data_IF_818266225296
#
_entry.id   IF_818266225296
#
_cell.length_a   1.000
_cell.length_b   1.000
_cell.length_c   1.000
_cell.angle_alpha   90.00
_cell.angle_beta   90.00
_cell.angle_gamma   90.00
#
_symmetry.space_group_name_H-M   'P 1'
#
loop_
_entity.id
_entity.type
_entity.pdbx_description
1 polymer ?
#
# COMPACT_ATOMS: atom_id res chain seq x y z
N UNK A 1 -22.14 7.87 7.69
CA UNK A 1 -22.18 6.89 8.20
C UNK A 1 -21.83 5.24 7.17
N UNK A 2 -22.24 5.48 5.73
CA UNK A 2 -22.04 4.40 5.33
C UNK A 2 -20.68 4.10 4.96
N UNK A 3 -19.50 5.15 4.91
CA UNK A 3 -18.21 4.51 4.94
C UNK A 3 -17.39 3.93 6.45
N UNK A 4 -18.36 4.55 7.20
CA UNK A 4 -17.42 3.51 8.68
C UNK A 4 -18.60 1.87 8.37
N UNK A 5 -19.47 1.52 7.80
CA UNK A 5 -20.50 0.21 7.38
C UNK A 5 -19.18 -0.21 7.04
N UNK A 6 -18.80 0.32 5.55
CA UNK A 6 -18.55 -0.15 4.51
C UNK A 6 -17.02 -0.75 4.95
N UNK A 7 -16.58 -0.45 6.14
CA UNK A 7 -14.87 -0.67 6.03
C UNK A 7 -15.03 -1.87 7.48
N UNK A 8 -16.66 -1.35 8.21
CA UNK A 8 -16.83 -2.84 9.43
C UNK A 8 -17.06 -3.63 9.03
N UNK A 9 -17.67 -3.85 7.38
CA UNK A 9 -18.07 -5.19 6.83
C UNK A 9 -17.28 -5.40 5.86
N UNK A 10 -15.80 -5.15 5.80
CA UNK A 10 -14.96 -5.18 4.68
C UNK A 10 -13.98 -6.86 5.21
N UNK A 11 -14.52 -7.59 4.64
CA UNK A 11 -13.69 -8.88 4.65
C UNK A 11 -12.62 -8.76 4.14
N UNK A 12 -11.55 -8.83 4.55
CA UNK A 12 -9.97 -8.88 4.31
C UNK A 12 -9.65 -10.48 3.40
N UNK A 13 -8.78 -10.15 2.48
CA UNK A 13 -8.75 -11.41 1.78
C UNK A 13 -7.77 -12.23 2.36
N UNK A 14 -7.81 -13.04 2.75
CA UNK A 14 -7.31 -14.14 3.03
C UNK A 14 -5.72 -14.46 2.00
N UNK A 15 -4.84 -13.64 2.17
CA UNK A 15 -3.54 -13.84 1.49
C UNK A 15 -2.95 -14.51 1.95
N UNK A 16 -2.89 -16.15 1.63
CA UNK A 16 -2.00 -17.78 2.04
C UNK A 16 -0.68 -17.59 1.37
N UNK A 17 0.12 -16.02 1.55
CA UNK A 17 1.40 -15.85 1.28
C UNK A 17 2.25 -16.18 2.82
N UNK A 18 3.02 -17.31 2.55
CA UNK A 18 4.29 -17.03 4.02
C UNK A 18 4.72 -15.73 4.19
N UNK A 19 4.76 -15.02 5.28
CA UNK A 19 5.68 -13.99 5.76
C UNK A 19 6.90 -14.26 6.59
N UNK A 20 7.89 -13.71 6.44
CA UNK A 20 8.63 -13.74 7.72
C UNK A 20 8.90 -12.36 8.64
N UNK A 21 8.41 -12.98 10.04
CA UNK A 21 8.46 -12.20 11.26
C UNK A 21 9.18 -10.69 11.19
N UNK A 22 10.16 -11.04 11.17
CA UNK A 22 10.97 -9.91 11.11
C UNK A 22 10.86 -8.95 9.77
N UNK A 23 10.21 -9.49 8.66
CA UNK A 23 10.12 -8.99 7.76
C UNK A 23 8.64 -7.51 7.96
N UNK A 24 8.13 -8.13 8.94
CA UNK A 24 6.67 -7.73 9.01
C UNK A 24 6.73 -6.32 9.88
N UNK A 25 5.66 -5.32 8.71
CA UNK A 25 5.66 -3.88 9.92
C UNK A 25 4.10 -4.06 9.88
N UNK A 26 2.74 -2.94 10.64
CA UNK A 26 1.93 -2.64 10.83
C UNK A 26 2.10 -1.25 10.78
N UNK A 27 0.91 -0.46 10.50
CA UNK A 27 0.52 0.95 10.35
C UNK A 27 -0.93 1.04 10.94
N UNK A 28 -0.75 1.86 11.76
CA UNK A 28 -2.01 2.71 12.22
C UNK A 28 -3.22 3.57 11.31
N UNK A 29 -4.38 3.11 10.42
CA UNK A 29 -5.02 4.44 10.15
C UNK A 29 -6.30 4.74 10.89
N UNK A 30 -6.01 5.55 12.13
CA UNK A 30 -6.74 6.00 13.10
C UNK A 30 -7.93 7.09 12.25
N UNK A 31 -9.04 6.87 11.94
CA UNK A 31 -9.82 7.66 11.68
C UNK A 31 -10.96 7.86 12.77
N UNK A 32 -11.60 8.87 12.39
CA UNK A 32 -11.81 9.99 13.48
C UNK A 32 -13.40 10.60 13.15
N UNK A 33 -14.47 11.31 13.19
CA UNK A 33 -15.37 12.11 12.56
C UNK A 33 -15.12 13.71 12.96
N UNK A 34 -14.96 14.17 12.11
CA UNK A 34 -14.60 15.15 12.21
C UNK A 34 -15.80 16.61 12.72
N UNK A 35 -15.56 18.21 12.86
CA UNK A 35 -17.08 18.63 13.47
C UNK A 35 -18.12 18.30 11.93
N UNK A 36 -17.72 18.39 11.05
CA UNK A 36 -18.94 18.57 9.82
C UNK A 36 -19.33 17.31 9.64
N UNK A 37 -19.32 16.47 10.14
CA UNK A 37 -19.62 14.61 10.16
C UNK A 37 -18.66 14.29 8.88
N UNK A 38 -17.93 14.51 8.27
CA UNK A 38 -16.88 13.77 7.50
C UNK A 38 -15.79 13.02 8.39
N UNK A 39 -15.00 12.07 7.60
CA UNK A 39 -13.82 11.32 8.24
C UNK A 39 -12.65 12.29 7.93
N UNK A 40 -12.05 11.88 8.75
CA UNK A 40 -10.73 12.60 8.67
C UNK A 40 -9.68 11.53 9.02
N UNK A 41 -8.36 11.25 8.84
CA UNK A 41 -7.25 10.63 8.63
C UNK A 41 -6.14 11.20 9.58
N UNK A 42 -5.66 10.41 10.47
CA UNK A 42 -4.75 10.94 11.59
C UNK A 42 -3.44 10.66 10.96
N UNK A 43 -2.48 11.62 10.78
CA UNK A 43 -1.46 11.48 10.22
C UNK A 43 -0.24 12.29 11.08
N UNK A 44 1.04 11.71 10.70
CA UNK A 44 2.19 11.93 11.50
C UNK A 44 2.90 12.96 10.59
N UNK A 45 4.04 13.82 10.81
CA UNK A 45 5.22 14.27 10.31
C UNK A 45 6.61 13.69 11.00
N UNK A 46 7.43 12.60 10.49
CA UNK A 46 8.52 12.31 10.93
C UNK A 46 9.69 13.09 11.32
N UNK A 47 9.75 13.15 12.08
CA UNK A 47 11.29 14.06 12.79
C UNK A 47 12.39 13.68 11.84
N UNK A 48 13.30 15.17 11.72
CA UNK A 48 13.78 15.59 10.24
C UNK A 48 15.21 15.24 10.86
N UNK A 49 15.61 14.30 11.98
CA UNK A 49 16.98 13.78 12.84
C UNK A 49 16.89 12.31 12.38
N UNK A 50 15.93 11.73 11.93
CA UNK A 50 16.12 10.26 11.26
C UNK A 50 16.78 9.96 10.29
N UNK A 51 17.26 8.80 10.21
CA UNK A 51 17.98 8.51 9.30
C UNK A 51 17.44 7.75 7.96
N UNK A 52 16.27 7.63 8.20
CA UNK A 52 15.35 6.94 7.14
C UNK A 52 14.12 8.27 7.17
N UNK A 53 13.40 8.66 5.73
CA UNK A 53 12.31 8.87 5.67
C UNK A 53 12.17 9.83 6.66
N UNK A 54 13.29 11.17 6.87
CA UNK A 54 13.27 12.14 7.32
C UNK A 54 12.23 13.10 7.09
N UNK A 55 11.67 13.69 7.94
CA UNK A 55 10.20 14.52 7.25
C UNK A 55 9.06 14.55 6.62
N UNK A 56 9.11 12.98 6.41
CA UNK A 56 8.41 12.42 5.37
C UNK A 56 6.95 12.29 6.03
N UNK A 57 5.58 12.55 5.75
CA UNK A 57 4.25 12.58 6.39
C UNK A 57 3.74 11.05 6.11
N UNK A 58 3.61 10.05 7.32
CA UNK A 58 3.54 8.86 7.47
C UNK A 58 2.33 8.27 8.35
N UNK A 59 1.38 7.20 8.52
CA UNK A 59 0.94 6.30 9.48
C UNK A 59 2.04 6.15 10.76
N UNK A 60 1.11 6.62 11.80
CA UNK A 60 1.60 6.00 13.06
C UNK A 60 1.87 4.25 12.79
N UNK A 61 2.85 3.19 13.46
CA UNK A 61 3.50 2.29 13.50
C UNK A 61 4.13 1.62 13.47
N UNK A 62 4.82 0.50 13.38
CA UNK A 62 6.05 -0.38 13.45
C UNK A 62 6.20 -1.48 12.78
N UNK A 63 7.32 -1.86 12.89
CA UNK A 63 7.90 -3.35 13.12
C UNK A 63 7.35 -4.09 13.79
N UNK A 64 6.87 -5.36 13.60
CA UNK A 64 6.78 -6.84 14.41
C UNK A 64 7.39 -6.78 15.66
N UNK A 65 7.64 -6.95 16.60
CA UNK A 65 8.04 -7.08 18.02
C UNK A 65 8.20 -8.51 18.11
N UNK A 66 9.05 -9.21 19.04
CA UNK A 66 8.64 -10.63 19.65
C UNK A 66 8.02 -10.66 20.64
N UNK A 67 7.08 -9.55 21.18
CA UNK A 67 5.79 -9.88 22.16
C UNK A 67 4.65 -9.13 21.57
N UNK A 68 4.32 -8.70 20.07
CA UNK A 68 2.94 -8.77 19.55
C UNK A 68 2.59 -10.25 18.97
N UNK A 69 1.86 -10.66 19.16
CA UNK A 69 0.57 -11.38 19.20
C UNK A 69 0.05 -11.52 18.14
N UNK A 70 -0.32 -10.27 17.46
CA UNK A 70 -1.41 -9.98 16.50
C UNK A 70 -0.65 -8.88 15.90
N UNK A 71 -1.56 -8.83 14.65
CA UNK A 71 -0.41 -7.64 13.43
C UNK A 71 -1.34 -6.26 13.86
N UNK A 72 -2.51 -6.28 14.57
CA UNK A 72 -3.50 -5.50 15.44
C UNK A 72 -2.33 -5.30 16.81
N UNK A 73 -1.55 -5.53 17.76
CA UNK A 73 -1.15 -5.35 18.25
C UNK A 73 0.21 -4.43 18.03
N UNK A 74 0.74 -5.04 17.10
CA UNK A 74 2.00 -3.91 16.48
C UNK A 74 1.47 -2.79 16.08
N UNK A 75 0.79 -2.69 15.29
CA UNK A 75 0.11 -1.14 14.71
C UNK A 75 -0.82 -0.17 15.91
N UNK A 76 -0.87 -0.78 17.00
CA UNK A 76 -1.51 0.42 17.96
C UNK A 76 -0.93 0.35 19.09
N UNK A 77 0.30 -0.65 19.50
CA UNK A 77 1.71 -0.36 20.22
C UNK A 77 1.24 -0.73 21.96
N UNK A 78 0.20 -0.48 22.19
CA UNK A 78 -0.46 -0.53 23.18
C UNK A 78 -1.61 -0.93 23.36
N UNK A 79 -2.52 -1.52 24.97
CA UNK A 79 -3.54 -2.30 24.97
C UNK A 79 -4.59 -1.12 25.11
N UNK A 80 -4.98 -0.84 24.06
CA UNK A 80 -6.10 0.43 23.68
C UNK A 80 -7.32 -0.04 24.00
N UNK A 81 -8.25 0.85 24.49
CA UNK A 81 -9.86 0.07 25.24
C UNK A 81 -10.19 -0.03 24.11
N UNK A 82 -10.82 -1.08 23.11
CA UNK A 82 -11.42 -1.54 22.42
C UNK A 82 -12.58 -0.85 22.08
N UNK A 83 -13.20 -0.50 23.16
CA UNK A 83 -14.61 0.68 23.13
C UNK A 83 -14.72 1.81 23.05
N UNK A 84 -13.38 2.17 23.08
CA UNK A 84 -12.76 3.78 22.84
C UNK A 84 -12.01 3.84 21.58
N UNK A 85 -11.79 2.36 20.86
CA UNK A 85 -10.80 2.58 19.65
C UNK A 85 -11.35 1.12 19.29
N UNK A 86 -12.38 0.84 18.42
CA UNK A 86 -12.90 -0.13 17.83
C UNK A 86 -11.89 -0.11 16.31
N UNK A 87 -11.61 -1.73 16.38
CA UNK A 87 -11.01 -2.39 15.40
C UNK A 87 -12.22 -2.02 13.94
N UNK A 88 -11.78 -1.74 12.78
CA UNK A 88 -12.89 -1.18 11.62
C UNK A 88 -12.47 -2.61 11.16
N UNK A 89 -11.18 -2.46 10.32
CA UNK A 89 -10.38 -3.57 9.48
C UNK A 89 -9.30 -3.84 9.47
N UNK A 90 -8.73 -4.60 8.65
CA UNK A 90 -7.10 -4.28 8.58
C UNK A 90 -7.66 -5.05 7.34
N UNK A 91 -6.71 -4.21 6.02
CA UNK A 91 -6.33 -4.25 4.86
C UNK A 91 -5.46 -5.49 4.14
N UNK A 92 -5.11 -6.18 2.91
CA UNK A 92 -4.56 -6.60 2.64
C UNK A 92 -3.34 -5.81 2.69
N UNK A 93 -1.87 -6.45 2.80
CA UNK A 93 -0.18 -6.16 2.99
C UNK A 93 0.30 -4.95 2.01
N UNK A 94 0.96 -4.44 2.00
CA UNK A 94 1.75 -3.74 1.16
C UNK A 94 3.17 -3.94 1.25
N UNK A 95 4.05 -4.01 -0.20
CA UNK A 95 5.67 -3.88 -0.17
C UNK A 95 6.11 -2.55 0.08
N UNK A 96 6.79 -2.50 1.00
CA UNK A 96 7.87 -1.21 0.73
C UNK A 96 9.17 -1.34 0.66
N UNK A 97 9.34 -0.48 -0.03
CA UNK A 97 10.91 -0.05 -0.45
C UNK A 97 11.87 -0.88 0.27
N UNK A 98 11.79 -0.51 1.56
CA UNK A 98 12.99 -1.72 2.71
C UNK A 98 12.46 -2.88 2.63
N UNK A 99 12.31 -3.52 1.94
CA UNK A 99 11.89 -4.98 1.95
C UNK A 99 11.39 -5.16 3.48
N UNK A 100 10.09 -4.42 3.50
CA UNK A 100 9.22 -4.84 4.48
C UNK A 100 7.66 -5.32 3.97
N UNK A 101 7.03 -6.15 4.69
CA UNK A 101 5.69 -6.13 4.49
C UNK A 101 4.72 -5.19 5.52
N UNK A 102 4.13 -4.50 5.12
CA UNK A 102 3.58 -3.36 5.97
C UNK A 102 1.72 -3.34 5.86
N UNK A 103 1.12 -3.97 6.64
CA UNK A 103 -0.02 -4.33 6.66
C UNK A 103 -1.05 -3.08 7.82
N UNK A 104 -1.74 -2.30 7.24
CA UNK A 104 -2.95 -1.22 7.34
C UNK A 104 -3.82 -1.83 8.34
N UNK A 105 -4.04 -1.00 9.80
CA UNK A 105 -5.09 -1.89 10.51
C UNK A 105 -5.66 -0.52 10.50
N UNK A 106 -7.17 -0.56 10.21
CA UNK A 106 -7.77 0.65 10.22
C UNK A 106 -8.81 0.89 11.68
N UNK A 107 -8.60 1.46 12.33
CA UNK A 107 -9.81 2.01 13.50
C UNK A 107 -10.53 3.07 13.64
N UNK A 108 -11.90 3.39 14.23
CA UNK A 108 -12.45 4.29 14.56
C UNK A 108 -12.16 5.02 16.23
N UNK A 109 -11.27 6.10 16.24
CA UNK A 109 -11.33 6.87 17.16
C UNK A 109 -12.34 7.33 17.61
N UNK A 110 -13.25 6.82 18.54
CA UNK A 110 -14.49 7.57 19.59
C UNK A 110 -14.03 8.67 20.21
N UNK A 111 -13.12 8.36 21.32
CA UNK A 111 -12.99 9.01 22.26
C UNK A 111 -12.08 10.41 21.59
N UNK A 112 -12.77 11.47 21.97
CA UNK A 112 -11.80 12.59 21.74
C UNK A 112 -10.51 13.34 22.66
N UNK A 113 -10.70 12.71 23.75
CA UNK A 113 -9.88 12.95 24.85
C UNK A 113 -8.53 12.32 24.61
N UNK A 114 -8.64 11.19 23.74
CA UNK A 114 -6.99 10.31 23.71
C UNK A 114 -6.03 11.58 23.36
N UNK A 115 -5.11 11.53 23.57
CA UNK A 115 -3.59 12.46 23.06
C UNK A 115 -2.62 11.47 22.80
N UNK A 116 -2.79 11.10 21.51
CA UNK A 116 -1.23 10.78 21.17
C UNK A 116 0.13 10.98 21.81
N UNK A 117 0.49 10.19 22.42
CA UNK A 117 2.28 10.24 23.33
C UNK A 117 2.90 10.17 21.91
N UNK A 118 3.43 11.31 21.78
CA UNK A 118 4.26 11.48 20.44
C UNK A 118 5.64 11.41 21.36
N UNK A 119 6.55 10.11 20.27
CA UNK A 119 8.02 10.28 20.78
C UNK A 119 8.42 11.44 19.97
N UNK A 120 9.15 12.87 20.88
CA UNK A 120 9.39 13.69 20.03
C UNK A 120 10.94 13.11 18.96
N UNK A 121 11.86 12.37 19.15
CA UNK A 121 12.97 11.80 18.63
C UNK A 121 12.19 11.18 17.55
N UNK A 122 10.87 11.06 16.70
CA UNK A 122 10.72 10.14 16.19
C UNK A 122 9.47 11.21 15.04
N UNK A 123 8.61 11.94 15.98
CA UNK A 123 7.81 12.76 14.89
C UNK A 123 7.36 14.14 15.70
N UNK A 124 7.94 14.85 14.12
CA UNK A 124 8.05 16.69 14.74
C UNK A 124 6.03 16.84 14.64
N UNK A 125 5.48 16.14 14.26
CA UNK A 125 4.23 17.52 14.37
C UNK A 125 3.04 16.16 13.91
N UNK A 126 1.91 16.01 14.11
CA UNK A 126 0.70 15.70 13.79
C UNK A 126 -0.25 16.50 12.87
N UNK A 127 -0.98 15.63 12.10
CA UNK A 127 -1.70 16.80 11.96
C UNK A 127 -3.50 15.57 11.22
N UNK A 128 -4.41 16.38 11.00
CA UNK A 128 -5.13 15.51 9.87
C UNK A 128 -5.70 15.83 8.74
N UNK A 129 -6.61 15.03 7.73
CA UNK A 129 -6.77 15.25 6.48
C UNK A 129 -8.26 14.72 5.89
N UNK A 130 -9.33 15.17 5.37
CA UNK A 130 -10.29 14.64 5.01
C UNK A 130 -9.70 13.03 4.38
N UNK A 131 -10.75 11.93 4.30
CA UNK A 131 -9.83 11.11 4.21
C UNK A 131 -11.13 10.47 2.24
N UNK A 132 -12.18 11.17 2.24
CA UNK A 132 -12.49 11.47 0.98
C UNK A 132 -11.23 11.47 -0.18
N UNK A 133 -10.54 12.32 0.47
CA UNK A 133 -9.53 13.61 -0.43
C UNK A 133 -8.61 13.01 -1.13
N UNK A 134 -8.50 11.26 -0.37
CA UNK A 134 -7.69 10.87 -0.90
C UNK A 134 -8.20 9.92 -2.19
N UNK A 135 -9.36 10.54 -2.88
CA UNK A 135 -10.20 9.72 -3.98
C UNK A 135 -10.16 11.18 -5.19
N UNK A 136 -10.18 12.10 -5.07
CA UNK A 136 -10.04 13.66 -6.06
C UNK A 136 -8.67 13.91 -6.25
N UNK A 137 -8.76 14.64 -7.55
CA UNK A 137 -7.85 15.04 -8.09
C UNK A 137 -7.75 16.77 -7.45
N UNK A 138 -8.94 17.23 -6.54
CA UNK A 138 -8.55 18.44 -6.29
C UNK A 138 -8.81 18.37 -4.98
N UNK A 139 -8.14 19.45 -4.60
CA UNK A 139 -8.02 19.96 -2.93
C UNK A 139 -9.01 19.76 -2.25
N UNK A 140 -9.49 19.74 -1.01
CA UNK A 140 -10.73 19.73 0.01
C UNK A 140 -11.06 21.07 0.28
N UNK A 141 -9.60 21.90 0.43
CA UNK A 141 -9.77 22.96 1.07
C UNK A 141 -10.04 24.34 -0.12
N UNK A 142 -10.31 24.28 -0.97
CA UNK A 142 -10.51 24.67 -2.29
C UNK A 142 -10.36 26.28 -2.05
N UNK A 143 -10.78 27.13 -0.93
CA UNK A 143 -10.59 28.68 -0.78
C UNK A 143 -8.83 28.86 -0.16
N UNK A 144 -8.22 28.15 0.32
CA UNK A 144 -6.89 28.14 0.26
C UNK A 144 -6.58 29.05 -0.86
N UNK A 145 -5.98 30.42 -0.52
CA UNK A 145 -4.93 30.64 -2.40
C UNK A 145 -3.95 29.83 -2.77
N UNK A 146 -3.86 29.13 -2.39
CA UNK A 146 -2.62 27.94 -2.23
C UNK A 146 -2.84 26.66 -2.99
N UNK A 147 -4.27 26.61 -2.99
CA UNK A 147 -5.21 25.62 -4.07
C UNK A 147 -5.09 25.67 -5.53
N UNK A 148 -4.60 27.06 -5.74
CA UNK A 148 -4.69 27.44 -7.11
C UNK A 148 -3.26 27.65 -7.95
N UNK A 149 -2.41 27.14 -7.25
CA UNK A 149 -0.66 26.94 -7.61
C UNK A 149 -0.08 25.78 -7.56
N UNK A 150 -0.55 25.08 -6.78
CA UNK A 150 0.11 23.52 -6.86
C UNK A 150 -0.57 22.46 -7.28
N UNK A 151 -0.63 21.68 -8.08
CA UNK A 151 -1.84 20.82 -8.17
C UNK A 151 -2.00 19.84 -6.63
N UNK A 152 -3.19 19.75 -6.19
CA UNK A 152 -3.11 18.49 -5.29
C UNK A 152 -2.84 17.17 -5.08
N UNK A 153 -3.11 16.98 -6.66
CA UNK A 153 -3.09 15.26 -6.67
C UNK A 153 -1.91 15.14 -7.83
N UNK A 154 -0.62 14.59 -7.56
CA UNK A 154 0.32 14.33 -9.02
C UNK A 154 0.51 12.89 -8.49
N UNK A 155 1.30 12.51 -9.87
CA UNK A 155 1.71 10.76 -9.66
C UNK A 155 2.82 10.26 -10.88
N UNK A 156 3.55 9.95 -10.30
CA UNK A 156 4.75 9.30 -10.86
C UNK A 156 5.16 7.68 -11.31
N UNK A 157 5.15 7.92 -12.89
CA UNK A 157 4.94 6.17 -13.52
C UNK A 157 6.93 5.77 -13.25
N UNK A 158 6.73 4.68 -12.99
CA UNK A 158 8.13 4.22 -12.90
C UNK A 158 8.33 2.37 -13.17
N UNK A 159 9.96 2.11 -14.08
CA UNK A 159 9.20 0.81 -14.51
C UNK A 159 9.33 -0.32 -13.24
N UNK A 160 8.70 -1.15 -12.93
CA UNK A 160 8.53 -2.22 -12.35
C UNK A 160 10.07 -3.21 -12.31
N UNK A 161 10.64 -3.26 -11.78
CA UNK A 161 12.33 -3.92 -11.65
C UNK A 161 11.73 -5.54 -11.71
N UNK A 162 10.25 -5.94 -11.42
CA UNK A 162 9.81 -7.45 -11.34
C UNK A 162 9.64 -7.95 -13.36
N UNK A 163 9.47 -9.16 -13.06
CA UNK A 163 9.76 -10.04 -14.66
C UNK A 163 8.40 -9.34 -15.32
N UNK A 164 8.28 -9.13 -16.25
CA UNK A 164 7.92 -8.74 -17.39
C UNK A 164 6.78 -9.86 -17.63
N UNK A 165 5.42 -9.97 -17.85
CA UNK A 165 4.63 -11.67 -18.28
C UNK A 165 5.56 -12.31 -19.45
N UNK A 166 6.16 -12.27 -20.09
CA UNK A 166 6.70 -13.51 -20.90
C UNK A 166 7.57 -14.32 -20.24
N UNK A 167 8.54 -13.44 -19.02
CA UNK A 167 9.37 -14.36 -18.14
C UNK A 167 8.96 -15.21 -17.53
N UNK A 168 7.43 -15.23 -17.00
CA UNK A 168 6.92 -16.66 -16.85
C UNK A 168 6.27 -17.22 -17.26
N UNK A 169 7.05 -17.93 -18.51
CA UNK A 169 7.14 -19.25 -19.28
C UNK A 169 6.98 -20.71 -18.27
N UNK A 170 6.33 -21.88 -18.56
CA UNK A 170 6.05 -22.75 -17.86
C UNK A 170 7.80 -23.57 -17.99
N UNK A 171 7.63 -23.33 -19.14
CA UNK A 171 9.53 -23.66 -19.93
C UNK A 171 10.53 -22.47 -18.99
N UNK A 172 10.24 -21.58 -18.64
CA UNK A 172 11.40 -20.95 -18.09
C UNK A 172 11.80 -21.70 -16.49
N UNK A 173 13.12 -22.91 -16.64
CA UNK A 173 13.97 -22.91 -15.64
C UNK A 173 14.27 -21.64 -14.94
N UNK A 174 14.13 -22.11 -13.46
CA UNK A 174 14.03 -20.88 -12.80
C UNK A 174 16.05 -20.89 -12.06
N UNK A 175 17.05 -21.87 -12.74
CA UNK A 175 18.37 -22.14 -12.18
C UNK A 175 19.31 -21.51 -13.04
N UNK A 176 18.90 -20.92 -14.15
CA UNK A 176 20.00 -21.18 -15.10
C UNK A 176 20.51 -19.69 -15.80
N UNK A 177 19.98 -18.56 -15.67
CA UNK A 177 20.10 -17.42 -16.50
C UNK A 177 20.11 -16.30 -15.95
N UNK A 178 20.75 -15.94 -15.17
CA UNK A 178 20.95 -14.42 -14.44
C UNK A 178 21.82 -13.44 -16.03
N UNK A 179 22.54 -14.23 -16.11
CA UNK A 179 23.05 -13.42 -17.02
C UNK A 179 22.54 -12.91 -18.91
N UNK A 180 21.74 -13.84 -19.35
CA UNK A 180 20.96 -13.45 -20.19
C UNK A 180 20.01 -12.75 -20.47
N UNK A 181 19.13 -12.48 -19.29
CA UNK A 181 18.18 -11.83 -18.66
C UNK A 181 18.46 -9.68 -18.73
N UNK A 182 19.85 -9.62 -19.23
CA UNK A 182 19.42 -8.32 -18.86
C UNK A 182 19.91 -7.83 -20.37
N UNK A 183 19.64 -8.95 -21.80
CA UNK A 183 19.46 -8.65 -23.42
C UNK A 183 18.29 -8.25 -23.59
N UNK A 184 17.45 -9.56 -22.88
CA UNK A 184 16.18 -10.09 -23.29
C UNK A 184 15.41 -8.89 -22.72
N UNK A 185 15.43 -8.25 -21.43
CA UNK A 185 14.90 -7.19 -20.94
C UNK A 185 15.30 -5.76 -21.49
N UNK A 186 16.06 -5.49 -22.59
CA UNK A 186 15.78 -4.30 -23.72
C UNK A 186 14.85 -4.11 -24.04
N UNK A 187 14.04 -5.34 -24.69
CA UNK A 187 13.53 -5.15 -26.06
C UNK A 187 12.08 -5.62 -25.46
N UNK A 188 11.52 -5.81 -24.23
CA UNK A 188 10.24 -5.91 -23.95
C UNK A 188 9.42 -4.63 -23.00
N UNK A 189 8.45 -4.43 -23.71
CA UNK A 189 7.71 -3.05 -23.01
C UNK A 189 7.43 -3.44 -21.18
N UNK A 190 8.16 -3.11 -20.44
CA UNK A 190 8.64 -3.33 -18.91
C UNK A 190 6.90 -3.13 -18.89
N UNK A 191 6.71 -3.57 -17.28
CA UNK A 191 5.62 -3.24 -16.91
C UNK A 191 5.45 -1.82 -15.99
N UNK A 192 4.78 -0.85 -15.94
CA UNK A 192 5.07 0.56 -15.16
C UNK A 192 4.16 -0.14 -13.70
N UNK A 193 5.09 0.99 -12.53
CA UNK A 193 4.13 1.04 -11.18
C UNK A 193 3.97 2.50 -11.34
N UNK A 194 2.67 2.91 -10.66
CA UNK A 194 2.40 4.19 -10.05
C UNK A 194 2.56 4.32 -8.96
N UNK A 195 3.24 5.88 -8.35
CA UNK A 195 2.80 6.31 -7.46
C UNK A 195 2.28 7.68 -6.93
N UNK A 196 1.50 7.73 -6.39
CA UNK A 196 0.50 8.68 -6.44
C UNK A 196 1.04 9.87 -4.92
N UNK A 197 1.33 11.11 -5.08
CA UNK A 197 1.38 12.19 -4.32
C UNK A 197 0.36 13.04 -4.29
N UNK A 198 -0.44 13.54 -2.45
CA UNK A 198 -1.10 14.32 -2.48
C UNK A 198 -0.73 15.38 -1.34
N UNK A 199 -0.76 17.07 -1.93
CA UNK A 199 -0.58 17.97 -0.89
C UNK A 199 -1.36 18.29 -0.11
N UNK A 200 -1.08 17.85 1.39
CA UNK A 200 -2.20 17.59 2.41
C UNK A 200 -2.09 19.32 3.25
N UNK A 201 -1.05 19.61 3.02
CA UNK A 201 -0.96 20.86 4.03
C UNK A 201 0.29 21.42 3.49
N UNK A 202 0.35 23.10 4.04
CA UNK A 202 1.49 23.55 4.66
C UNK A 202 2.07 23.66 6.11
N UNK A 203 3.46 23.68 6.47
CA UNK A 203 3.84 24.50 7.38
C UNK A 203 4.85 25.52 7.09
N UNK A 204 5.53 26.35 8.49
CA UNK A 204 6.59 27.05 7.71
C UNK A 204 7.71 26.22 7.67
N UNK A 205 7.79 25.11 7.53
CA UNK A 205 9.27 24.24 6.87
C UNK A 205 8.80 23.78 5.54
N UNK A 206 7.40 24.29 4.60
CA UNK A 206 7.45 24.11 3.44
C UNK A 206 6.35 23.00 3.41
N UNK A 207 5.99 22.28 2.02
CA UNK A 207 4.74 21.18 1.93
C UNK A 207 4.47 20.07 3.00
N UNK A 208 3.85 19.79 2.98
CA UNK A 208 3.39 18.03 3.91
C UNK A 208 2.56 17.34 2.41
N UNK A 209 3.81 16.55 1.33
CA UNK A 209 3.12 16.25 0.71
C UNK A 209 2.62 14.64 1.79
N UNK A 210 1.72 13.53 1.38
CA UNK A 210 1.55 12.40 1.41
C UNK A 210 1.45 11.35 -0.30
N UNK A 211 2.57 11.09 0.05
CA UNK A 211 2.71 9.99 -1.07
C UNK A 211 3.14 8.33 -0.65
N UNK A 212 3.66 8.27 -1.84
CA UNK A 212 4.06 6.88 -2.22
C UNK A 212 3.32 5.40 -1.31
N UNK A 213 3.92 4.83 -0.52
CA UNK A 213 3.15 3.58 0.03
C UNK A 213 1.62 3.93 1.02
N UNK A 214 2.37 5.42 1.39
CA UNK A 214 1.20 6.03 3.05
C UNK A 214 -0.01 6.19 1.84
N UNK A 215 0.41 7.22 0.68
CA UNK A 215 -0.79 7.68 -0.42
C UNK A 215 -1.73 6.15 -0.79
N UNK A 216 -1.17 5.31 -1.63
CA UNK A 216 -1.15 3.52 -1.87
C UNK A 216 -2.37 3.37 -0.28
N UNK A 217 -1.75 3.29 0.46
CA UNK A 217 -2.72 2.90 1.62
C UNK A 217 -3.90 3.48 2.00
N UNK A 218 -4.09 5.17 1.58
CA UNK A 218 -4.69 5.85 2.22
C UNK A 218 -5.80 5.83 0.82
N UNK A 219 -5.55 5.15 -0.23
CA UNK A 219 -6.47 5.43 -1.57
C UNK A 219 -7.24 4.16 -1.40
N UNK A 220 -7.02 2.97 -0.78
CA UNK A 220 -7.22 1.70 -0.53
C UNK A 220 -8.28 1.96 0.24
N UNK A 221 -7.77 2.29 1.64
CA UNK A 221 -9.19 2.45 2.76
C UNK A 221 -10.36 3.75 1.71
N UNK A 222 -10.02 4.66 1.69
CA UNK A 222 -11.39 5.85 0.78
C UNK A 222 -11.98 4.86 -0.02
N UNK A 223 -11.34 3.79 -0.74
CA UNK A 223 -12.20 3.16 -1.95
C UNK A 223 -12.96 2.74 -1.25
N UNK A 224 -12.13 1.66 -0.39
CA UNK A 224 -13.38 0.63 0.15
C UNK A 224 -14.48 1.38 1.19
N UNK A 225 -13.87 2.45 1.99
CA UNK A 225 -15.01 3.26 2.90
C UNK A 225 -16.30 3.61 1.77
N UNK A 226 -15.84 4.22 1.06
CA UNK A 226 -16.94 5.47 0.07
C UNK A 226 -17.57 4.32 -0.58
N UNK A 227 -16.81 3.19 -1.32
CA UNK A 227 -17.33 2.72 -2.52
C UNK A 227 -17.45 2.72 -3.52
N UNK A 228 -16.53 3.89 -3.65
CA UNK A 228 -16.15 4.62 -5.17
C UNK A 228 -14.90 4.92 -5.45
N UNK A 229 -14.52 4.64 -6.97
CA UNK A 229 -13.28 4.59 -7.45
C UNK A 229 -12.80 6.07 -7.52
N UNK A 230 -11.48 6.17 -7.39
CA UNK A 230 -11.07 7.67 -7.77
C UNK A 230 -11.29 8.28 -8.72
N UNK A 231 -11.01 9.47 -9.11
CA UNK A 231 -11.19 10.59 -10.66
C UNK A 231 -9.88 10.31 -11.26
N UNK A 232 -8.68 9.39 -10.69
CA UNK A 232 -7.41 9.08 -11.25
C UNK A 232 -7.68 7.72 -11.46
N UNK A 233 -6.58 7.33 -12.41
CA UNK A 233 -6.37 5.68 -12.63
C UNK A 233 -5.19 5.49 -11.36
N UNK A 234 -5.60 4.58 -10.64
CA UNK A 234 -4.26 4.47 -9.40
C UNK A 234 -3.26 3.38 -9.79
N UNK A 235 -3.38 2.80 -10.66
CA UNK A 235 -2.17 1.95 -11.37
C UNK A 235 -2.16 1.82 -13.08
N UNK A 236 -0.88 2.23 -14.02
CA UNK A 236 -0.97 1.78 -15.11
C UNK A 236 -1.78 0.46 -15.47
N UNK A 237 -1.99 0.48 -17.35
CA UNK A 237 -2.31 -0.90 -18.00
C UNK A 237 -1.22 -1.50 -17.39
N UNK A 238 -1.69 -3.15 -17.21
CA UNK A 238 -0.87 -4.20 -16.65
C UNK A 238 -0.08 -4.11 -15.85
N UNK A 239 -0.13 -2.97 -15.05
CA UNK A 239 0.79 -3.11 -13.33
C UNK A 239 0.42 -4.26 -12.84
N UNK A 240 1.35 -4.94 -12.27
CA UNK A 240 1.98 -6.08 -11.20
C UNK A 240 0.46 -5.79 -10.02
N UNK A 241 -0.19 -6.38 -9.55
CA UNK A 241 -0.78 -6.54 -8.24
C UNK A 241 -0.32 -6.47 -7.57
N UNK A 242 -0.59 -5.76 -5.98
CA UNK A 242 -0.25 -6.24 -4.64
C UNK A 242 0.69 -7.49 -4.23
N UNK A 243 -0.51 -8.43 -4.46
CA UNK A 243 -0.19 -9.84 -4.55
C UNK A 243 1.30 -10.32 -4.89
N UNK A 244 0.92 -10.07 -6.26
CA UNK A 244 2.32 -10.15 -7.48
C UNK A 244 3.72 -9.52 -6.81
N UNK A 245 3.19 -8.72 -6.18
CA UNK A 245 4.75 -7.75 -5.98
C UNK A 245 5.72 -8.35 -4.43
N UNK A 246 4.70 -8.50 -4.13
CA UNK A 246 5.07 -9.50 -2.12
C UNK A 246 4.78 -10.36 -2.88
N UNK A 247 4.43 -11.60 -3.72
CA UNK A 247 5.53 -12.49 -3.87
C UNK A 247 7.08 -13.05 -4.56
N UNK A 248 6.62 -11.83 -5.61
CA UNK A 248 8.10 -11.53 -6.14
C UNK A 248 9.44 -10.82 -5.19
N UNK A 249 8.83 -10.41 -4.55
CA UNK A 249 9.87 -9.69 -3.49
C UNK A 249 10.31 -10.79 -2.81
N UNK A 250 9.38 -11.42 -1.80
CA UNK A 250 9.81 -12.61 -0.61
C UNK A 250 10.39 -13.68 -1.58
N UNK A 251 10.42 -14.22 -3.11
CA UNK A 251 10.74 -14.97 -3.81
C UNK A 251 12.68 -14.41 -4.10
N UNK A 252 13.00 -13.24 -4.75
CA UNK A 252 13.55 -12.82 -5.20
C UNK A 252 14.63 -11.79 -4.06
N UNK A 253 13.86 -10.90 -3.18
CA UNK A 253 15.31 -10.25 -2.59
C UNK A 253 15.59 -10.63 -1.26
N UNK A 254 17.00 -10.94 -1.47
CA UNK A 254 17.99 -11.60 -0.24
C UNK A 254 17.43 -11.07 1.15
N UNK A 255 17.18 -9.98 1.32
CA UNK A 255 16.60 -9.82 2.59
C UNK A 255 15.60 -10.61 3.14
N UNK A 256 14.39 -10.86 2.04
CA UNK A 256 13.25 -11.55 2.59
C UNK A 256 13.91 -13.07 2.71
N UNK A 257 14.63 -13.19 1.83
CA UNK A 257 15.32 -15.10 1.80
C UNK A 257 16.36 -15.25 3.39
N UNK A 258 17.12 -14.29 3.73
CA UNK A 258 17.67 -14.46 4.74
C UNK A 258 16.94 -14.40 6.16
N UNK A 259 15.94 -13.38 5.96
CA UNK A 259 14.54 -13.39 7.34
C UNK A 259 13.81 -15.21 7.52
N UNK A 260 14.02 -15.67 6.18
CA UNK A 260 13.26 -17.59 6.12
C UNK A 260 14.27 -18.45 6.45
N UNK A 261 15.37 -18.05 6.22
CA UNK A 261 16.86 -18.99 6.44
C UNK A 261 17.06 -19.05 8.15
N UNK A 262 16.70 -17.64 8.75
CA UNK A 262 17.35 -17.08 10.07
C UNK A 262 15.84 -18.08 11.05
N UNK A 263 14.38 -18.10 10.25
CA UNK A 263 13.42 -18.46 10.36
C UNK A 263 13.08 -20.45 10.20
N UNK A 264 14.26 -21.14 9.97
CA UNK A 264 14.14 -22.43 9.13
C UNK A 264 13.50 -22.63 8.09
N UNK A 265 12.89 -22.06 7.26
CA UNK A 265 11.30 -21.99 6.46
C UNK A 265 12.10 -21.64 5.15
N UNK A 266 13.20 -21.74 4.51
CA UNK A 266 13.30 -21.31 3.39
C UNK A 266 12.66 -22.26 2.30
N UNK A 267 13.57 -23.59 2.75
CA UNK A 267 13.46 -23.96 1.44
C UNK A 267 11.85 -25.00 1.45
N UNK A 268 11.03 -24.77 2.51
CA UNK A 268 9.66 -25.13 2.21
C UNK A 268 8.65 -24.12 1.17
N UNK A 269 9.15 -22.62 2.06
CA UNK A 269 8.84 -21.60 1.35
C UNK A 269 8.70 -20.93 0.03
N UNK A 270 10.35 -21.68 -0.27
CA UNK A 270 10.23 -21.42 -2.07
C UNK A 270 9.69 -22.29 -2.77
N UNK A 271 8.99 -23.29 -2.54
CA UNK A 271 8.56 -23.80 -3.52
C UNK A 271 7.02 -23.26 -2.99
N UNK A 272 6.16 -22.57 -2.00
CA UNK A 272 5.27 -21.86 -2.11
C UNK A 272 5.31 -21.26 -3.14
N UNK A 273 6.04 -20.28 -2.74
CA UNK A 273 6.08 -18.96 -4.02
C UNK A 273 6.12 -19.39 -5.28
N UNK A 274 7.17 -20.72 -5.90
CA UNK A 274 7.53 -20.47 -6.96
C UNK A 274 5.86 -21.14 -7.34
N UNK A 275 5.07 -21.71 -6.74
CA UNK A 275 3.66 -22.30 -6.90
C UNK A 275 2.59 -21.19 -6.91
N UNK A 276 3.17 -19.99 -6.25
CA UNK A 276 1.99 -18.98 -6.05
C UNK A 276 2.32 -17.78 -7.49
N UNK A 277 3.34 -17.75 -7.81
CA UNK A 277 4.08 -17.23 -9.21
C UNK A 277 3.44 -17.25 -10.19
N UNK A 278 3.48 -18.84 -10.67
CA UNK A 278 3.12 -19.63 -11.21
C UNK A 278 1.18 -19.50 -11.58
N UNK A 279 1.09 -19.47 -10.53
CA UNK A 279 -1.12 -19.16 -10.19
C UNK A 279 -1.33 -17.59 -10.47
N UNK A 280 -0.66 -16.51 -10.25
CA UNK A 280 -0.64 -15.34 -10.82
C UNK A 280 -0.49 -14.93 -12.45
N UNK A 281 0.58 -15.46 -12.43
CA UNK A 281 0.72 -15.37 -13.84
C UNK A 281 -0.60 -15.68 -14.85
N UNK A 282 -0.50 -17.09 -14.55
CA UNK A 282 -2.02 -18.19 -15.61
C UNK A 282 -3.54 -17.00 -15.07
N UNK A 283 -3.36 -16.71 -14.20
CA UNK A 283 -4.71 -15.48 -14.02
C UNK A 283 -4.16 -14.19 -14.38
N UNK A 284 -3.08 -13.45 -14.77
CA UNK A 284 -2.87 -12.33 -15.24
C UNK A 284 -3.45 -12.39 -17.08
N UNK A 285 -3.16 -14.12 -17.82
CA UNK A 285 -3.18 -14.12 -18.95
C UNK A 285 -4.55 -14.34 -19.18
N UNK A 286 -5.10 -15.13 -18.08
CA UNK A 286 -6.36 -15.19 -18.37
C UNK A 286 -7.22 -13.93 -18.55
N UNK A 287 -6.59 -12.94 -17.83
CA UNK A 287 -7.56 -11.36 -18.23
C UNK A 287 -7.09 -10.78 -19.03
N UNK A 288 -6.02 -10.94 -19.31
CA UNK A 288 -5.15 -10.30 -20.84
C UNK A 288 -5.71 -11.03 -22.23
N UNK A 289 -6.60 -12.48 -22.07
CA UNK A 289 -6.78 -12.68 -23.10
C UNK A 289 -8.48 -12.08 -23.15
N UNK A 290 -9.00 -12.22 -22.15
CA UNK A 290 -10.72 -12.00 -21.95
C UNK A 290 -10.88 -10.31 -22.55
N UNK A 291 -9.92 -9.33 -22.02
CA UNK A 291 -9.54 -8.13 -22.21
C UNK A 291 -9.37 -7.92 -23.84
N UNK A 292 -8.76 -8.53 -24.74
CA UNK A 292 -8.61 -8.67 -25.88
C UNK A 292 -9.80 -8.92 -26.92
N UNK A 293 -10.74 -9.83 -26.53
CA UNK A 293 -11.33 -10.68 -26.57
C UNK A 293 -12.55 -9.89 -26.60
N UNK A 294 -12.71 -8.63 -25.68
CA UNK A 294 -13.88 -7.68 -25.36
C UNK A 294 -13.60 -6.48 -26.54
N UNK A 295 -12.27 -6.20 -26.69
CA UNK A 295 -12.26 -5.15 -27.54
C UNK A 295 -12.55 -5.74 -29.32
N UNK A 296 -11.55 -7.04 -29.07
CA UNK A 296 -12.36 -7.35 -30.96
C UNK A 296 -14.20 -7.81 -30.85
N UNK A 297 -14.73 -8.43 -30.19
CA UNK A 297 -15.88 -8.23 -30.11
C UNK A 297 -16.53 -6.74 -30.67
N UNK A 298 -16.47 -5.51 -29.84
CA UNK A 298 -16.96 -4.39 -29.60
C UNK A 298 -16.50 -3.79 -31.44
N UNK A 299 -15.89 -4.13 -32.11
CA UNK A 299 -15.23 -3.44 -33.20
C UNK A 299 -16.54 -4.19 -34.43
N UNK A 300 -16.67 -5.50 -34.34
CA UNK A 300 -18.06 -6.31 -35.04
C UNK A 300 -19.32 -5.63 -35.01
N UNK A 301 -19.73 -5.07 -34.11
CA UNK A 301 -20.99 -4.38 -33.71
C UNK A 301 -20.85 -3.07 -34.37
N UNK A 302 -20.10 -2.27 -34.82
CA UNK A 302 -20.24 -1.06 -35.49
C UNK A 302 -20.13 -1.09 -37.08
N UNK A 303 -19.99 -2.38 -37.57
CA UNK A 303 -20.07 -2.13 -38.95
C UNK A 303 -21.58 -2.66 -39.41
#
# INVERSE_FOLDING_TARGET
MTCLRNLANYDTPHIRIPLPRARQAAVLVALFVGRHGDLYVLLNRRASTLRTYAGDTALPGGKVEPGDKTIEDTAIGLPIDKRKVPLLCVLPPFLARNSLIVTPVVVLVLDKSIQPILAPAEVASMFSHPLHAFLSTTSPFSNEPEAVEVAYHTFFDFPWNGPSPPAFSPDFHFNHELHQDKERSRLEPRSMSRTHSFLTGREAGGTKPVFGLTAAMLIEVARIGYAREPEFEVQPPNAPSGEERIVWALRREGAFRKAFEDEGRWENVKAILDGLLLRLWRERKEKERAARTRRSGGLKSRL
#
